data_IF_563602434245
#
_entry.id   IF_563602434245
#
_cell.length_a   1.000
_cell.length_b   1.000
_cell.length_c   1.000
_cell.angle_alpha   90.00
_cell.angle_beta   90.00
_cell.angle_gamma   90.00
#
_symmetry.space_group_name_H-M   'P 1'
#
loop_
_entity.id
_entity.type
_entity.pdbx_description
1 polymer ?
#
# COMPACT_ATOMS: atom_id res chain seq x y z
N UNK A 1 17.80 52.55 88.27
CA UNK A 1 17.41 51.37 87.30
C UNK A 1 15.93 50.76 87.04
N UNK A 2 15.98 51.43 85.83
CA UNK A 2 14.41 51.25 85.40
C UNK A 2 14.45 50.28 84.01
N UNK A 3 13.78 49.10 84.28
CA UNK A 3 14.20 48.68 82.75
C UNK A 3 12.36 48.62 81.99
N UNK A 4 12.85 48.84 80.61
CA UNK A 4 11.85 49.38 79.61
C UNK A 4 12.05 48.06 79.03
N UNK A 5 10.63 47.82 78.69
CA UNK A 5 10.15 46.69 77.55
C UNK A 5 10.55 46.73 76.13
N UNK A 6 10.84 45.68 75.53
CA UNK A 6 11.30 46.18 73.99
C UNK A 6 9.56 45.45 73.42
N UNK A 7 9.00 46.12 73.16
CA UNK A 7 7.66 45.85 72.26
C UNK A 7 8.58 45.47 70.63
N UNK A 8 7.91 43.92 70.40
CA UNK A 8 7.75 43.70 69.18
C UNK A 8 6.70 43.30 68.18
N UNK A 9 7.13 43.85 67.30
CA UNK A 9 6.00 44.26 66.12
C UNK A 9 5.72 43.23 65.32
N UNK A 10 4.75 42.29 65.01
CA UNK A 10 4.86 41.19 64.66
C UNK A 10 4.06 40.99 63.46
N UNK A 11 4.77 41.62 62.20
CA UNK A 11 3.92 41.71 60.82
C UNK A 11 3.55 40.54 60.36
N UNK A 12 2.78 40.36 60.05
CA UNK A 12 1.58 38.97 59.47
C UNK A 12 1.99 39.09 58.03
N UNK A 13 2.84 38.38 57.06
CA UNK A 13 2.43 38.04 55.55
C UNK A 13 1.57 36.87 55.29
N UNK A 14 0.50 38.28 54.59
CA UNK A 14 -0.26 37.80 53.53
C UNK A 14 -0.03 36.96 52.70
N UNK A 15 0.20 35.62 52.29
CA UNK A 15 0.41 34.83 51.34
C UNK A 15 -0.84 34.71 50.31
N UNK A 16 -0.72 35.60 49.24
CA UNK A 16 -1.91 35.44 48.04
C UNK A 16 -1.44 34.10 47.41
N UNK A 17 -2.28 33.29 47.31
CA UNK A 17 -2.19 32.16 46.35
C UNK A 17 -2.78 32.52 45.47
N UNK A 18 -2.34 32.47 44.29
CA UNK A 18 -2.37 32.90 42.96
C UNK A 18 -2.82 31.29 42.24
N UNK A 19 -3.53 31.24 41.78
CA UNK A 19 -4.02 30.54 41.42
C UNK A 19 -3.67 29.96 39.75
N UNK A 20 -3.13 29.49 39.20
CA UNK A 20 -2.38 28.92 38.11
C UNK A 20 -3.43 28.03 37.42
N UNK A 21 -4.27 28.34 36.71
CA UNK A 21 -5.25 27.41 35.71
C UNK A 21 -4.15 26.78 35.16
N UNK A 22 -4.33 25.62 34.98
CA UNK A 22 -3.13 24.58 33.82
C UNK A 22 -3.95 25.07 32.22
N UNK A 23 -3.11 26.02 31.72
CA UNK A 23 -2.84 26.05 30.21
C UNK A 23 -3.03 24.70 29.47
N UNK A 24 -4.43 24.60 28.83
CA UNK A 24 -4.23 23.84 28.38
C UNK A 24 -3.97 23.88 27.04
N UNK A 25 -2.53 23.23 26.77
CA UNK A 25 -2.05 23.41 25.75
C UNK A 25 -2.75 22.48 24.29
N UNK A 26 -3.28 23.26 23.11
CA UNK A 26 -3.60 22.83 22.24
C UNK A 26 -3.45 21.31 21.67
N UNK A 27 -4.15 20.39 21.83
CA UNK A 27 -3.87 19.33 21.21
C UNK A 27 -3.85 18.85 20.26
N UNK A 28 -2.50 18.54 19.53
CA UNK A 28 -2.01 18.56 18.05
C UNK A 28 -2.64 18.03 17.15
N UNK A 29 -3.29 18.97 16.85
CA UNK A 29 -4.81 18.96 15.50
C UNK A 29 -4.42 18.13 14.22
N UNK A 30 -3.28 18.03 13.66
CA UNK A 30 -2.97 17.12 12.60
C UNK A 30 -1.84 15.65 13.09
N UNK A 31 -1.78 14.60 13.22
CA UNK A 31 -1.03 13.59 13.09
C UNK A 31 0.52 14.17 11.67
N UNK A 32 1.26 14.65 12.00
CA UNK A 32 2.46 14.65 10.65
C UNK A 32 2.37 13.59 9.58
N UNK A 33 2.00 12.14 9.71
CA UNK A 33 1.69 11.57 8.73
C UNK A 33 0.38 12.05 7.97
N UNK A 34 -0.41 12.04 8.77
CA UNK A 34 -1.70 12.53 7.78
C UNK A 34 -1.51 13.34 6.92
N UNK A 35 -0.16 14.31 6.76
CA UNK A 35 -0.63 15.72 6.02
C UNK A 35 1.03 15.85 5.43
N UNK A 36 1.48 14.52 5.45
CA UNK A 36 3.04 14.05 4.37
C UNK A 36 2.41 13.56 3.26
N UNK A 37 3.17 14.52 1.81
CA UNK A 37 2.84 13.93 0.50
C UNK A 37 3.71 12.83 0.34
N UNK A 38 3.67 12.44 -1.42
CA UNK A 38 4.57 11.42 -1.47
C UNK A 38 6.45 11.84 -1.42
N UNK A 39 7.07 10.91 -1.52
CA UNK A 39 8.64 11.23 -1.49
C UNK A 39 8.82 11.28 -2.65
N UNK A 40 10.32 11.75 -3.00
CA UNK A 40 10.40 12.33 -4.23
C UNK A 40 11.05 11.28 -5.08
N UNK A 41 11.31 10.23 -4.65
CA UNK A 41 12.04 8.99 -5.07
C UNK A 41 11.40 7.77 -5.91
N UNK A 42 10.13 8.36 -6.56
CA UNK A 42 8.73 7.79 -6.83
C UNK A 42 8.29 8.84 -7.80
N UNK A 43 7.46 7.68 -9.06
CA UNK A 43 6.23 8.42 -9.74
C UNK A 43 5.57 8.73 -9.50
N UNK A 44 4.63 8.83 -8.07
CA UNK A 44 3.64 9.62 -7.41
C UNK A 44 4.24 11.11 -6.93
N UNK A 45 5.88 11.60 -7.09
CA UNK A 45 6.34 12.36 -6.86
C UNK A 45 6.51 13.90 -8.29
N UNK A 46 6.21 12.83 -9.35
CA UNK A 46 6.53 13.78 -10.51
C UNK A 46 5.50 14.11 -11.15
N UNK A 47 5.28 14.99 -12.34
CA UNK A 47 4.26 15.77 -12.81
C UNK A 47 3.55 16.36 -12.08
N UNK A 48 3.59 17.25 -10.61
CA UNK A 48 2.95 17.89 -9.67
C UNK A 48 2.73 17.13 -8.04
N UNK A 49 3.55 16.21 -7.64
CA UNK A 49 3.58 14.96 -6.44
C UNK A 49 1.77 15.07 -5.92
N UNK A 50 2.23 13.94 -5.67
CA UNK A 50 0.98 13.47 -4.36
C UNK A 50 0.89 14.36 -3.28
N UNK A 51 -0.09 14.79 -3.12
CA UNK A 51 -0.11 16.07 -2.02
C UNK A 51 -1.79 15.17 -1.29
N UNK A 52 -2.50 14.25 -1.38
CA UNK A 52 -3.36 14.27 -0.54
C UNK A 52 -4.55 14.86 -0.46
N UNK A 53 -4.49 14.69 0.71
CA UNK A 53 -5.10 15.56 1.90
C UNK A 53 -4.19 15.99 2.45
N UNK A 54 -3.56 16.66 2.19
CA UNK A 54 -2.48 17.85 3.29
C UNK A 54 -2.88 19.07 3.13
N UNK A 55 -3.49 19.61 1.76
CA UNK A 55 -3.82 21.09 2.25
C UNK A 55 -5.73 21.33 2.63
N UNK A 56 -6.00 19.94 3.64
CA UNK A 56 -7.44 20.00 3.92
C UNK A 56 -7.29 21.08 4.91
N UNK A 57 -8.83 21.58 4.95
CA UNK A 57 -8.89 22.38 6.16
C UNK A 57 -9.35 21.44 7.27
N UNK A 58 -9.78 22.56 8.94
CA UNK A 58 -9.87 21.23 9.76
C UNK A 58 -11.27 20.89 9.69
N UNK A 59 -12.25 21.74 9.01
CA UNK A 59 -13.78 20.92 8.72
C UNK A 59 -13.71 19.92 7.60
N UNK A 60 -12.42 19.23 7.13
CA UNK A 60 -12.47 18.10 6.32
C UNK A 60 -11.38 16.92 7.13
N UNK A 61 -10.87 17.26 8.33
CA UNK A 61 -10.06 16.06 8.94
C UNK A 61 -11.27 15.04 9.68
N UNK A 62 -11.30 14.29 9.70
CA UNK A 62 -12.45 13.25 10.09
C UNK A 62 -11.85 12.39 11.02
N UNK A 63 -11.86 11.89 12.07
CA UNK A 63 -11.79 10.54 12.34
C UNK A 63 -13.24 9.54 12.87
N UNK A 64 -12.69 8.23 11.95
CA UNK A 64 -13.96 7.39 11.90
C UNK A 64 -13.80 5.77 12.28
N UNK A 65 -14.50 5.54 13.27
CA UNK A 65 -14.03 3.89 13.41
C UNK A 65 -15.29 2.85 13.14
N UNK A 66 -16.10 3.80 12.30
CA UNK A 66 -16.99 2.55 11.43
C UNK A 66 -17.10 3.07 10.18
N UNK A 67 -18.46 2.25 9.32
CA UNK A 67 -18.45 2.16 8.28
C UNK A 67 -19.66 3.26 7.73
N UNK A 68 -20.29 3.59 8.81
CA UNK A 68 -21.06 4.58 8.99
C UNK A 68 -21.12 6.21 8.86
N UNK A 69 -19.32 6.31 9.72
CA UNK A 69 -18.74 7.26 10.02
C UNK A 69 -17.79 7.74 8.68
N UNK A 70 -17.52 6.60 8.20
CA UNK A 70 -16.46 6.51 6.84
C UNK A 70 -17.32 7.23 5.63
N UNK A 71 -18.36 6.39 5.06
CA UNK A 71 -19.35 6.77 4.43
C UNK A 71 -19.49 8.31 4.16
N UNK A 72 -19.65 9.02 5.57
CA UNK A 72 -20.09 10.45 5.60
C UNK A 72 -18.39 11.14 5.06
N UNK A 73 -17.87 10.98 5.54
CA UNK A 73 -16.01 11.28 5.58
C UNK A 73 -16.00 11.37 4.22
N UNK A 74 -16.66 10.58 3.27
CA UNK A 74 -15.96 9.95 1.87
C UNK A 74 -17.59 10.59 1.18
N UNK A 75 -18.27 11.13 1.77
CA UNK A 75 -19.62 11.86 0.64
C UNK A 75 -19.21 12.76 -0.12
N UNK A 76 -19.61 12.95 -0.98
CA UNK A 76 -19.85 13.53 -2.44
C UNK A 76 -19.92 15.30 -2.06
N UNK A 77 -20.84 15.63 -0.80
CA UNK A 77 -20.80 16.76 -0.39
C UNK A 77 -19.83 17.49 0.20
N UNK A 78 -18.76 16.47 0.93
CA UNK A 78 -17.40 17.26 1.21
C UNK A 78 -16.64 17.55 -0.01
N UNK A 79 -16.75 19.06 -0.13
CA UNK A 79 -16.47 19.78 -1.14
C UNK A 79 -14.55 19.66 -0.68
N UNK A 80 -13.65 19.95 -1.77
CA UNK A 80 -12.22 20.03 -1.63
C UNK A 80 -11.54 18.77 -0.78
N UNK A 81 -10.38 19.14 -0.54
CA UNK A 81 -9.37 18.20 0.01
C UNK A 81 -9.89 17.70 1.73
N UNK A 82 -9.71 16.16 1.88
CA UNK A 82 -9.65 15.66 3.11
C UNK A 82 -8.97 15.06 3.07
N UNK A 83 -8.54 14.93 5.33
CA UNK A 83 -8.09 13.65 5.61
C UNK A 83 -8.71 12.72 6.13
N UNK A 84 -8.81 11.25 6.17
CA UNK A 84 -10.05 10.51 7.00
C UNK A 84 -8.87 9.60 7.81
N UNK A 85 -8.92 9.60 9.39
CA UNK A 85 -8.28 9.11 9.92
C UNK A 85 -8.49 7.77 10.62
N UNK A 86 -8.68 7.08 10.10
CA UNK A 86 -8.98 5.08 10.67
C UNK A 86 -8.69 5.28 11.87
N UNK A 87 -9.57 4.74 13.10
CA UNK A 87 -9.20 4.59 14.36
C UNK A 87 -9.77 2.79 14.55
N UNK A 88 -9.32 2.18 14.90
CA UNK A 88 -9.69 0.77 15.22
C UNK A 88 -9.89 -0.13 13.67
N UNK A 89 -10.47 -0.87 13.53
CA UNK A 89 -10.20 -1.93 12.66
C UNK A 89 -12.19 -1.50 12.01
N UNK A 90 -12.34 -0.91 11.05
CA UNK A 90 -13.41 -1.26 10.19
C UNK A 90 -14.08 -2.04 9.76
N UNK A 91 -15.29 -2.73 10.01
CA UNK A 91 -15.83 -4.42 9.04
C UNK A 91 -17.16 -3.37 8.06
N UNK A 92 -16.99 -3.62 6.83
CA UNK A 92 -17.55 -2.71 5.70
C UNK A 92 -19.03 -3.68 5.65
N UNK A 93 -18.71 -5.07 6.08
CA UNK A 93 -19.84 -5.83 6.13
C UNK A 93 -21.09 -5.66 7.63
N UNK A 94 -20.89 -4.59 8.21
CA UNK A 94 -21.13 -3.76 9.63
C UNK A 94 -22.03 -5.38 10.63
N UNK A 95 -21.11 -6.28 10.69
CA UNK A 95 -21.78 -7.47 11.45
C UNK A 95 -22.67 -8.56 10.89
N UNK A 96 -22.89 -8.21 9.59
CA UNK A 96 -24.18 -8.80 8.58
C UNK A 96 -23.01 -9.66 7.81
N UNK A 97 -22.96 -10.61 7.05
CA UNK A 97 -22.67 -11.13 6.02
C UNK A 97 -23.17 -10.63 4.64
N UNK A 98 -22.77 -10.66 3.25
CA UNK A 98 -23.04 -10.18 2.21
C UNK A 98 -23.77 -11.34 1.53
N UNK A 99 -24.92 -11.34 1.38
CA UNK A 99 -25.72 -12.39 0.55
C UNK A 99 -25.46 -12.70 -1.06
N UNK A 100 -24.76 -11.63 -1.89
CA UNK A 100 -24.64 -11.32 -3.16
C UNK A 100 -23.46 -10.56 -3.49
N UNK A 101 -23.04 -10.90 -4.65
CA UNK A 101 -22.46 -9.73 -5.48
C UNK A 101 -22.46 -8.62 -5.20
N UNK A 102 -23.91 -8.07 -5.44
CA UNK A 102 -24.33 -6.46 -5.65
C UNK A 102 -24.19 -6.16 -4.31
N UNK A 103 -24.69 -7.19 -3.14
CA UNK A 103 -25.12 -6.32 -1.97
C UNK A 103 -23.04 -6.31 -1.30
N UNK A 104 -22.41 -7.12 -1.48
CA UNK A 104 -20.88 -7.06 -1.29
C UNK A 104 -20.69 -5.58 -2.32
N UNK A 105 -20.73 -5.38 -3.61
CA UNK A 105 -20.57 -4.00 -4.15
C UNK A 105 -20.75 -3.00 -3.79
N UNK A 106 -22.17 -2.95 -2.93
CA UNK A 106 -22.75 -1.80 -2.56
C UNK A 106 -22.19 -1.23 -0.96
N UNK A 107 -22.21 -2.49 0.02
CA UNK A 107 -22.05 -2.22 0.98
C UNK A 107 -20.22 -2.49 1.52
N UNK A 108 -19.66 -3.11 0.81
CA UNK A 108 -18.06 -3.15 0.91
C UNK A 108 -17.50 -2.45 0.07
N UNK A 109 -17.39 -1.80 -1.05
CA UNK A 109 -16.90 -0.79 -1.88
C UNK A 109 -16.66 0.37 -1.17
N UNK A 110 -15.45 1.07 -1.27
CA UNK A 110 -15.52 2.07 -0.63
C UNK A 110 -14.42 3.01 -1.46
N UNK A 111 -15.65 4.11 -1.80
CA UNK A 111 -14.71 4.80 -3.13
C UNK A 111 -14.15 6.00 -2.58
N UNK A 112 -12.85 5.85 -2.89
CA UNK A 112 -11.97 7.13 -2.51
C UNK A 112 -11.92 8.42 -3.45
N UNK A 113 -12.88 9.60 -3.52
CA UNK A 113 -12.73 10.81 -4.07
C UNK A 113 -11.28 11.33 -4.23
N UNK A 114 -10.84 12.02 -5.04
CA UNK A 114 -9.46 13.12 -5.18
C UNK A 114 -9.57 13.59 -4.31
N UNK A 115 -8.11 14.26 -3.86
CA UNK A 115 -7.64 15.19 -2.80
C UNK A 115 -7.66 14.26 -1.44
N UNK A 116 -7.77 13.03 -1.11
CA UNK A 116 -8.24 12.52 -0.08
C UNK A 116 -6.87 11.34 0.74
N UNK A 117 -6.48 11.64 1.77
CA UNK A 117 -5.77 11.13 2.24
C UNK A 117 -5.96 10.09 3.53
N UNK A 118 -6.47 8.97 3.74
CA UNK A 118 -6.95 8.03 3.98
C UNK A 118 -5.64 7.31 5.07
N UNK A 119 -5.77 7.47 6.31
CA UNK A 119 -4.52 6.68 7.45
C UNK A 119 -4.87 6.57 8.60
N UNK A 120 -4.30 5.31 8.94
CA UNK A 120 -4.51 4.53 10.11
C UNK A 120 -3.71 5.20 11.44
N UNK A 121 -4.84 5.75 12.42
CA UNK A 121 -4.18 6.29 13.80
C UNK A 121 -3.50 5.47 14.56
N UNK A 122 -2.98 4.22 14.38
CA UNK A 122 -2.13 3.66 15.10
C UNK A 122 -2.00 2.09 14.20
N UNK A 123 -0.96 1.11 15.16
CA UNK A 123 -0.13 0.09 14.20
C UNK A 123 -1.53 -1.07 14.46
N UNK A 124 -2.84 -0.79 14.50
CA UNK A 124 -4.05 -1.80 14.34
C UNK A 124 -5.21 -1.63 13.93
N UNK A 125 -4.99 -0.11 13.08
CA UNK A 125 -6.60 0.61 12.34
C UNK A 125 -6.53 -0.16 10.47
N UNK A 126 -7.19 -0.55 10.54
CA UNK A 126 -7.09 -0.76 8.86
C UNK A 126 -9.05 -1.62 8.68
N UNK A 127 -9.11 -2.63 7.88
CA UNK A 127 -10.57 -2.66 7.26
C UNK A 127 -10.61 -4.30 7.16
N UNK A 128 -11.51 -4.70 7.00
CA UNK A 128 -12.14 -5.66 7.29
C UNK A 128 -13.22 -6.01 5.99
N UNK A 129 -13.53 -7.26 4.80
CA UNK A 129 -14.68 -6.80 4.17
C UNK A 129 -15.17 -5.48 3.14
N UNK A 130 -13.63 -5.24 3.38
CA UNK A 130 -13.37 -3.51 2.09
C UNK A 130 -12.55 -4.00 1.13
N UNK A 131 -13.35 -3.22 -0.17
CA UNK A 131 -12.54 -2.79 -1.22
C UNK A 131 -12.48 -1.54 -1.58
N UNK A 132 -11.35 -1.24 -1.05
CA UNK A 132 -10.77 0.49 -1.44
C UNK A 132 -11.05 0.63 -2.86
N UNK A 133 -11.85 1.29 -3.65
CA UNK A 133 -11.84 2.15 -4.78
C UNK A 133 -11.39 3.43 -5.14
N UNK A 134 -10.52 3.18 -5.93
CA UNK A 134 -9.83 4.56 -6.27
C UNK A 134 -9.76 4.79 -7.71
N UNK A 135 -11.47 5.08 -8.34
CA UNK A 135 -11.18 4.96 -9.77
C UNK A 135 -11.72 6.75 -9.88
N UNK A 136 -11.13 7.08 -11.31
CA UNK A 136 -11.43 8.15 -11.97
C UNK A 136 -10.94 9.55 -10.85
N UNK A 137 -9.80 9.30 -10.29
CA UNK A 137 -9.34 10.23 -9.09
C UNK A 137 -8.15 10.35 -9.13
N UNK A 138 -7.97 11.87 -8.59
CA UNK A 138 -6.36 12.08 -8.72
C UNK A 138 -6.19 12.61 -6.59
N UNK A 139 -4.69 12.47 -6.96
CA UNK A 139 -4.31 13.04 -5.88
C UNK A 139 -4.81 12.12 -3.83
N UNK A 140 -4.42 10.82 -4.28
CA UNK A 140 -4.92 9.64 -2.99
C UNK A 140 -3.20 9.13 -2.34
N UNK A 141 -3.43 9.16 -1.11
CA UNK A 141 -2.59 8.63 0.03
C UNK A 141 -3.56 7.64 0.50
N UNK A 142 -3.11 6.40 0.36
CA UNK A 142 -3.42 5.30 1.72
C UNK A 142 -2.45 4.73 1.99
N UNK A 143 -2.10 5.31 3.82
CA UNK A 143 -1.11 4.74 4.54
C UNK A 143 -1.69 4.17 5.63
N UNK A 144 -0.71 3.40 6.74
CA UNK A 144 -0.75 2.94 7.78
C UNK A 144 -2.16 2.15 8.07
N UNK A 145 -2.63 1.16 7.21
CA UNK A 145 -3.50 0.65 7.38
C UNK A 145 -3.53 -1.10 7.30
N UNK A 146 -4.01 -1.78 8.38
CA UNK A 146 -3.86 -3.02 8.13
C UNK A 146 -5.13 -3.39 7.19
N UNK A 147 -4.80 -4.05 5.41
CA UNK A 147 -6.10 -4.29 4.66
C UNK A 147 -5.96 -5.82 4.80
N UNK A 148 -7.19 -6.73 5.24
CA UNK A 148 -7.94 -8.14 4.99
C UNK A 148 -8.14 -8.13 3.69
N UNK A 149 -7.36 -8.83 2.57
CA UNK A 149 -8.54 -8.98 1.44
C UNK A 149 -9.32 -9.33 1.38
N UNK A 150 -10.69 -8.69 0.67
CA UNK A 150 -11.57 -9.16 1.10
C UNK A 150 -12.09 -10.33 0.15
N UNK A 151 -13.00 -11.65 0.58
CA UNK A 151 -13.31 -12.49 -0.11
C UNK A 151 -14.95 -12.46 -0.97
N UNK A 152 -14.95 -12.62 -2.13
CA UNK A 152 -16.52 -12.61 -2.69
C UNK A 152 -16.83 -13.89 -2.50
N UNK A 153 -18.28 -13.17 -2.33
CA UNK A 153 -18.92 -14.26 -1.73
C UNK A 153 -20.02 -14.96 -3.32
N UNK A 154 -19.54 -14.63 -4.21
CA UNK A 154 -20.03 -14.71 -5.21
C UNK A 154 -18.74 -15.41 -6.35
N UNK A 155 -17.57 -15.76 -6.47
CA UNK A 155 -16.60 -15.82 -7.19
C UNK A 155 -17.18 -16.52 -8.62
N UNK A 156 -17.00 -16.61 -9.94
CA UNK A 156 -17.39 -17.06 -10.83
C UNK A 156 -16.65 -17.96 -11.55
N UNK A 157 -16.93 -19.21 -11.46
CA UNK A 157 -15.89 -20.24 -12.62
C UNK A 157 -15.97 -20.02 -14.24
N UNK A 158 -14.97 -19.86 -14.11
CA UNK A 158 -14.62 -19.64 -15.86
C UNK A 158 -13.98 -20.74 -16.48
N UNK A 159 -14.59 -21.43 -17.10
CA UNK A 159 -13.78 -23.02 -17.95
C UNK A 159 -12.63 -22.70 -18.89
N UNK A 160 -12.99 -21.59 -19.26
CA UNK A 160 -11.93 -21.18 -20.78
C UNK A 160 -10.36 -20.22 -19.62
N UNK A 161 -10.54 -20.04 -18.39
CA UNK A 161 -9.25 -19.75 -18.08
C UNK A 161 -8.12 -20.94 -17.39
N UNK A 162 -7.35 -21.07 -18.85
CA UNK A 162 -6.43 -21.93 -18.84
C UNK A 162 -7.27 -23.72 -18.73
N UNK A 163 -7.08 -24.65 -17.81
CA UNK A 163 -8.07 -25.62 -16.86
C UNK A 163 -8.85 -25.58 -16.45
N UNK A 164 -9.35 -24.27 -16.30
CA UNK A 164 -10.48 -23.73 -15.61
C UNK A 164 -10.05 -23.19 -14.34
N UNK A 165 -10.86 -21.79 -13.99
CA UNK A 165 -10.24 -21.19 -12.98
C UNK A 165 -11.72 -20.33 -12.60
N UNK A 166 -11.19 -20.46 -10.93
CA UNK A 166 -12.02 -19.23 -10.23
C UNK A 166 -12.01 -17.85 -10.25
N UNK A 167 -12.73 -17.36 -10.55
CA UNK A 167 -12.54 -15.54 -10.76
C UNK A 167 -13.25 -15.17 -9.71
N UNK A 168 -12.78 -14.30 -8.84
CA UNK A 168 -12.89 -13.39 -7.61
C UNK A 168 -13.07 -11.37 -8.90
N UNK A 169 -13.89 -10.49 -7.71
CA UNK A 169 -13.84 -9.67 -8.17
C UNK A 169 -13.49 -8.07 -7.36
N UNK A 170 -13.40 -8.70 -6.16
CA UNK A 170 -12.90 -7.60 -5.18
C UNK A 170 -10.83 -7.90 -4.52
N UNK A 171 -10.69 -7.03 -5.02
CA UNK A 171 -9.34 -6.10 -4.80
C UNK A 171 -9.44 -5.85 -3.22
N UNK A 172 -8.13 -5.64 -2.51
CA UNK A 172 -8.01 -5.11 -1.30
C UNK A 172 -7.90 -3.65 -1.48
N UNK A 173 -7.42 -2.93 -2.66
CA UNK A 173 -7.25 -1.64 -3.65
C UNK A 173 -7.11 -2.00 -4.99
N UNK A 174 -8.20 -1.26 -5.55
CA UNK A 174 -8.57 -0.86 -6.98
C UNK A 174 -7.39 0.42 -7.39
N UNK A 175 -6.82 0.58 -8.26
CA UNK A 175 -6.79 2.13 -8.76
C UNK A 175 -6.18 2.23 -10.30
N UNK A 176 -8.03 2.56 -10.40
CA UNK A 176 -8.69 2.93 -12.05
C UNK A 176 -8.94 3.81 -12.66
N UNK A 177 -8.22 3.94 -13.80
CA UNK A 177 -8.34 5.57 -14.51
C UNK A 177 -8.14 7.03 -13.70
N UNK A 178 -6.77 6.50 -12.63
CA UNK A 178 -6.74 7.51 -11.61
C UNK A 178 -4.59 7.75 -11.93
N UNK A 179 -4.53 8.99 -10.93
CA UNK A 179 -3.16 9.49 -11.48
C UNK A 179 -2.94 10.38 -10.07
N UNK A 180 -1.75 10.26 -9.47
CA UNK A 180 -0.90 10.65 -8.34
C UNK A 180 -1.46 9.85 -6.99
N UNK A 181 -1.13 9.03 -7.01
CA UNK A 181 -1.56 7.76 -5.73
C UNK A 181 -0.24 7.13 -5.14
N UNK A 182 -0.80 7.65 -3.69
CA UNK A 182 0.68 6.50 -2.65
C UNK A 182 0.57 5.69 -2.11
N UNK A 183 0.40 4.29 -2.28
CA UNK A 183 -0.37 3.61 -1.42
C UNK A 183 1.32 3.07 -0.52
N UNK A 184 1.30 3.44 0.92
CA UNK A 184 2.56 3.69 1.59
C UNK A 184 1.81 3.14 2.82
N UNK A 185 3.54 1.95 3.90
CA UNK A 185 2.93 1.41 4.95
C UNK A 185 1.98 0.43 5.29
N UNK A 186 1.59 -0.04 4.40
CA UNK A 186 -0.01 -1.08 4.69
C UNK A 186 0.71 -2.40 4.62
N UNK A 187 -0.88 -2.92 5.33
CA UNK A 187 -0.32 -4.89 5.04
C UNK A 187 -1.70 -5.08 4.47
N UNK A 188 -1.56 -5.99 3.93
CA UNK A 188 -2.20 -7.03 3.13
C UNK A 188 -2.58 -8.61 3.54
N UNK A 189 -3.32 -9.30 3.46
CA UNK A 189 -3.26 -10.80 3.50
C UNK A 189 -4.46 -10.88 3.42
N UNK A 190 -4.56 -12.60 2.92
CA UNK A 190 -6.29 -13.51 3.45
C UNK A 190 -6.13 -13.97 4.41
N UNK A 191 -5.10 -13.73 5.31
CA UNK A 191 -5.50 -14.43 6.83
C UNK A 191 -6.76 -14.01 7.61
N UNK A 192 -7.47 -14.42 8.33
CA UNK A 192 -7.21 -15.68 8.70
C UNK A 192 -7.93 -16.54 7.63
N UNK A 193 -8.55 -16.33 6.13
CA UNK A 193 -9.32 -17.21 5.68
C UNK A 193 -8.56 -17.44 4.60
N UNK A 194 -7.77 -17.93 4.52
CA UNK A 194 -6.34 -18.71 3.63
C UNK A 194 -6.71 -19.69 2.64
N UNK A 195 -6.30 -19.47 1.13
CA UNK A 195 -6.49 -20.16 0.33
C UNK A 195 -6.92 -21.87 0.80
N UNK A 196 -6.33 -22.89 1.50
CA UNK A 196 -6.22 -24.10 2.11
C UNK A 196 -7.72 -24.00 3.22
N UNK A 197 -7.85 -22.84 3.47
CA UNK A 197 -9.15 -22.98 4.17
C UNK A 197 -10.89 -22.87 3.36
N UNK A 198 -10.86 -22.46 2.14
CA UNK A 198 -11.84 -22.17 0.93
C UNK A 198 -12.06 -23.92 0.66
N UNK A 199 -13.21 -24.09 0.20
CA UNK A 199 -13.86 -25.17 0.03
C UNK A 199 -13.35 -25.70 -1.92
N UNK A 200 -13.44 -27.21 -2.08
CA UNK A 200 -12.64 -27.74 -3.12
C UNK A 200 -14.43 -27.50 -4.00
N UNK A 201 -14.26 -26.51 -5.19
CA UNK A 201 -15.74 -26.79 -6.54
C UNK A 201 -14.89 -27.04 -7.76
N UNK A 202 -15.87 -27.74 -8.53
CA UNK A 202 -14.94 -27.96 -9.47
C UNK A 202 -13.45 -28.72 -9.87
N UNK A 203 -13.17 -29.55 -9.12
CA UNK A 203 -11.79 -29.74 -8.74
C UNK A 203 -10.91 -28.49 -8.60
N UNK A 204 -11.25 -27.96 -8.28
CA UNK A 204 -9.99 -26.61 -7.51
C UNK A 204 -10.57 -25.98 -6.37
N UNK A 205 -9.57 -25.18 -5.52
CA UNK A 205 -9.96 -24.31 -4.39
C UNK A 205 -10.85 -23.45 -5.10
N UNK A 206 -11.99 -23.09 -4.63
CA UNK A 206 -12.62 -22.10 -4.96
C UNK A 206 -12.29 -20.75 -4.29
N UNK A 207 -11.32 -20.26 -5.22
CA UNK A 207 -10.70 -18.68 -4.66
C UNK A 207 -11.61 -17.36 -4.98
N UNK A 208 -11.64 -17.13 -3.54
CA UNK A 208 -12.76 -16.04 -2.94
C UNK A 208 -11.96 -14.35 -3.77
N UNK A 209 -10.10 -14.57 -3.25
CA UNK A 209 -9.85 -13.18 -3.36
C UNK A 209 -8.99 -13.68 -4.50
N UNK A 210 -8.89 -12.27 -4.64
CA UNK A 210 -9.04 -11.67 -5.88
C UNK A 210 -7.50 -10.67 -5.70
N UNK A 211 -6.81 -9.64 -6.60
CA UNK A 211 -5.75 -8.78 -6.23
C UNK A 211 -5.95 -8.09 -4.57
N UNK A 212 -4.69 -8.17 -4.45
CA UNK A 212 -4.35 -6.85 -2.67
C UNK A 212 -4.19 -6.07 -3.80
N UNK A 213 -3.56 -5.52 -4.41
CA UNK A 213 -3.26 -4.39 -5.31
C UNK A 213 -3.65 -4.06 -7.06
N UNK A 214 -4.61 -4.09 -7.70
CA UNK A 214 -4.75 -3.95 -8.95
C UNK A 214 -4.48 -2.17 -9.48
N UNK A 215 -2.85 -2.33 -10.47
CA UNK A 215 -3.16 -0.79 -11.05
C UNK A 215 -3.38 -0.37 -12.84
N UNK A 216 -4.48 0.08 -12.94
CA UNK A 216 -5.34 -0.26 -14.20
C UNK A 216 -5.93 0.56 -14.96
N UNK A 217 -6.23 0.52 -16.16
CA UNK A 217 -6.75 1.56 -17.02
C UNK A 217 -6.42 2.82 -17.37
N UNK A 218 -5.10 2.59 -17.98
CA UNK A 218 -4.78 4.16 -17.85
C UNK A 218 -4.13 4.81 -16.83
N UNK A 219 -4.26 4.20 -15.49
CA UNK A 219 -3.82 4.73 -14.20
C UNK A 219 -2.16 5.17 -14.58
N UNK A 220 -1.96 6.33 -13.29
CA UNK A 220 -0.61 6.77 -13.77
C UNK A 220 -0.42 7.59 -12.89
N UNK A 221 1.44 7.57 -12.16
CA UNK A 221 2.20 8.41 -11.37
C UNK A 221 1.87 7.76 -10.19
N UNK A 222 1.94 6.42 -9.82
CA UNK A 222 1.77 5.92 -8.48
C UNK A 222 3.15 5.33 -7.88
N UNK A 223 2.74 5.28 -7.16
CA UNK A 223 4.03 4.50 -6.14
C UNK A 223 3.65 3.81 -4.98
N UNK A 224 3.98 2.56 -4.65
CA UNK A 224 3.80 1.63 -3.94
C UNK A 224 5.26 0.98 -3.37
N UNK A 225 5.01 1.67 -1.67
CA UNK A 225 6.59 1.80 -0.65
C UNK A 225 5.60 1.13 0.72
N UNK A 226 6.86 0.85 0.73
CA UNK A 226 6.98 0.17 2.23
C UNK A 226 5.67 -0.62 2.97
N UNK A 227 5.00 -1.34 2.06
CA UNK A 227 3.97 -1.96 2.32
C UNK A 227 4.04 -3.85 2.46
N UNK A 228 3.37 -4.28 3.54
CA UNK A 228 3.89 -5.54 3.75
C UNK A 228 2.90 -6.71 2.88
N UNK A 229 2.99 -7.22 2.20
CA UNK A 229 2.01 -8.41 0.92
C UNK A 229 2.42 -9.76 1.78
N UNK A 230 1.23 -10.23 2.55
CA UNK A 230 1.49 -11.64 2.76
C UNK A 230 0.20 -12.73 2.41
N UNK A 231 0.64 -13.59 2.39
CA UNK A 231 -0.19 -15.21 2.21
C UNK A 231 -1.32 -14.28 1.41
N UNK A 232 -0.91 -14.21 -0.03
CA UNK A 232 -1.62 -14.47 -1.10
C UNK A 232 -1.28 -14.59 -2.43
N UNK A 233 -2.32 -15.18 -3.51
CA UNK A 233 -2.13 -16.14 -4.34
C UNK A 233 -1.81 -14.85 -5.44
N UNK A 234 -2.64 -14.06 -5.94
CA UNK A 234 -2.29 -13.04 -7.03
C UNK A 234 -2.34 -11.62 -6.43
N UNK A 235 -0.66 -11.12 -6.57
CA UNK A 235 -1.36 -10.13 -5.52
C UNK A 235 -1.25 -8.63 -6.19
N UNK A 236 -0.39 -8.44 -7.05
CA UNK A 236 -0.57 -6.96 -7.74
C UNK A 236 -0.42 -7.00 -9.69
N UNK A 237 -1.52 -6.51 -9.79
CA UNK A 237 -1.24 -6.44 -11.61
C UNK A 237 -1.13 -4.60 -12.10
N UNK A 238 0.02 -4.91 -12.95
CA UNK A 238 0.05 -3.73 -13.37
C UNK A 238 -0.68 -3.51 -14.93
N UNK A 239 -1.49 -2.81 -15.37
CA UNK A 239 -2.16 -3.36 -16.67
C UNK A 239 -3.11 -3.72 -16.94
N UNK A 240 -4.35 -4.11 -17.34
CA UNK A 240 -5.80 -4.31 -16.98
C UNK A 240 -5.94 -6.00 -17.90
N UNK A 241 -5.47 -5.97 -19.07
CA UNK A 241 -5.26 -6.99 -19.71
C UNK A 241 -4.22 -7.10 -20.96
N UNK A 242 -3.93 -8.08 -21.93
CA UNK A 242 -3.15 -8.03 -23.17
C UNK A 242 -4.10 -7.33 -24.01
N UNK A 243 -5.20 -7.26 -24.16
CA UNK A 243 -5.91 -6.36 -25.32
C UNK A 243 -6.07 -4.85 -25.04
N UNK A 244 -5.59 -4.13 -23.38
CA UNK A 244 -6.14 -3.35 -22.89
C UNK A 244 -5.13 -2.07 -23.43
N UNK A 245 -4.89 -1.86 -25.05
CA UNK A 245 -3.95 -1.36 -25.74
C UNK A 245 -3.62 0.12 -25.11
N UNK A 246 -5.01 1.19 -24.34
CA UNK A 246 -5.08 2.01 -23.76
C UNK A 246 -4.37 2.40 -22.66
N UNK A 247 -3.78 1.51 -22.23
CA UNK A 247 -2.61 1.29 -21.10
C UNK A 247 -0.94 1.98 -21.24
N UNK A 248 -1.03 1.59 -22.56
CA UNK A 248 0.34 1.98 -23.07
C UNK A 248 0.29 3.73 -22.77
N UNK A 249 1.61 3.66 -22.93
CA UNK A 249 1.91 5.07 -22.16
C UNK A 249 1.99 5.86 -21.06
N UNK A 250 1.11 5.09 -20.48
CA UNK A 250 0.64 5.28 -18.88
C UNK A 250 1.35 4.12 -18.09
N UNK A 251 0.76 3.76 -17.09
CA UNK A 251 0.94 3.53 -15.69
C UNK A 251 2.77 3.30 -15.39
N UNK A 252 2.81 4.58 -15.16
CA UNK A 252 4.47 4.72 -14.50
C UNK A 252 3.91 4.88 -13.03
N UNK A 253 4.69 3.43 -12.54
CA UNK A 253 4.97 2.49 -11.31
C UNK A 253 6.24 2.88 -10.35
N UNK A 254 6.52 2.81 -9.70
CA UNK A 254 7.41 2.88 -8.28
C UNK A 254 6.74 1.87 -7.73
N UNK A 255 7.46 0.79 -7.59
CA UNK A 255 7.36 -0.20 -6.61
C UNK A 255 8.84 -0.81 -5.89
N UNK A 256 8.89 0.19 -3.85
CA UNK A 256 9.79 -0.06 -3.18
C UNK A 256 9.60 -0.24 -2.13
N UNK A 257 10.91 -0.86 -1.53
CA UNK A 257 11.05 -1.36 -0.23
C UNK A 257 9.76 -1.89 0.61
N UNK A 258 8.88 -2.43 -0.65
CA UNK A 258 7.83 -3.77 0.65
C UNK A 258 8.16 -4.63 0.61
N UNK A 259 7.81 -5.62 1.12
CA UNK A 259 7.85 -7.06 1.90
C UNK A 259 6.73 -7.82 0.97
N UNK A 260 6.99 -8.84 0.22
CA UNK A 260 6.38 -10.11 -0.63
C UNK A 260 6.48 -11.28 0.26
N UNK A 261 5.65 -11.59 1.14
CA UNK A 261 6.23 -12.77 2.57
C UNK A 261 5.00 -13.90 1.59
N UNK A 262 5.68 -15.05 0.97
CA UNK A 262 4.66 -16.28 0.87
C UNK A 262 3.52 -15.43 -0.32
N UNK A 263 3.80 -14.93 -1.26
CA UNK A 263 2.91 -14.27 -2.16
C UNK A 263 3.19 -15.77 -3.71
N UNK A 264 2.26 -16.15 -4.36
CA UNK A 264 2.56 -17.46 -4.94
C UNK A 264 2.85 -16.54 -6.33
N UNK A 265 2.17 -14.77 -6.51
CA UNK A 265 2.47 -14.71 -8.15
C UNK A 265 2.36 -13.17 -8.25
N UNK A 266 2.88 -12.61 -9.14
CA UNK A 266 1.96 -10.97 -9.48
C UNK A 266 2.63 -9.87 -8.13
N UNK A 267 3.70 -9.94 -8.05
CA UNK A 267 4.61 -9.34 -6.57
C UNK A 267 5.85 -8.40 -8.00
N UNK A 268 5.33 -7.42 -9.02
CA UNK A 268 3.71 -7.41 -9.48
C UNK A 268 4.18 -7.98 -10.79
N UNK A 269 2.80 -8.37 -11.51
CA UNK A 269 3.14 -8.48 -12.86
C UNK A 269 2.54 -7.40 -13.57
N UNK A 270 3.43 -6.89 -15.00
CA UNK A 270 3.26 -5.68 -15.84
C UNK A 270 2.99 -6.24 -17.22
N UNK A 271 2.04 -5.44 -17.58
CA UNK A 271 1.85 -5.23 -19.16
C UNK A 271 1.60 -3.66 -19.30
N UNK A 272 2.11 -3.49 -20.30
CA UNK A 272 2.30 -1.96 -21.15
C UNK A 272 2.90 -0.94 -20.25
N UNK A 273 2.87 -0.90 -18.80
CA UNK A 273 3.70 -0.50 -17.87
C UNK A 273 5.10 0.27 -18.02
N UNK A 274 5.58 1.17 -17.16
CA UNK A 274 7.00 1.76 -17.13
C UNK A 274 7.05 1.93 -15.80
N UNK A 275 7.54 0.47 -15.37
CA UNK A 275 7.69 0.03 -13.73
C UNK A 275 9.13 0.31 -13.40
N UNK A 276 9.58 1.22 -11.97
CA UNK A 276 10.22 0.68 -11.41
C UNK A 276 10.32 0.02 -10.20
N UNK A 277 11.17 -0.73 -9.91
CA UNK A 277 11.55 -1.89 -8.91
C UNK A 277 12.26 -1.81 -7.87
N UNK A 278 12.47 -1.28 -6.99
CA UNK A 278 14.18 -0.99 -5.85
C UNK A 278 13.79 -1.53 -4.47
N UNK A 279 14.64 -1.93 -4.20
CA UNK A 279 14.83 -2.38 -2.47
C UNK A 279 13.77 -3.06 -2.17
N UNK A 280 12.82 -4.04 -2.86
CA UNK A 280 11.76 -4.76 -2.09
C UNK A 280 12.71 -5.88 -2.08
N UNK A 281 11.93 -6.87 -0.62
CA UNK A 281 12.57 -7.98 -0.43
C UNK A 281 11.04 -9.06 -0.58
N UNK A 282 11.07 -10.47 -1.57
CA UNK A 282 10.53 -10.94 -2.03
C UNK A 282 11.32 -12.48 -0.71
N UNK A 283 10.14 -12.87 -0.01
CA UNK A 283 10.05 -14.34 0.19
C UNK A 283 9.49 -15.51 0.24
N UNK A 284 9.79 -16.95 -0.20
CA UNK A 284 8.63 -17.27 -0.90
C UNK A 284 9.32 -18.95 -1.01
N UNK A 285 8.57 -19.46 -1.42
CA UNK A 285 8.84 -21.27 -0.96
C UNK A 285 8.21 -21.65 -2.42
N UNK A 286 8.41 -22.55 -3.42
CA UNK A 286 8.33 -23.01 -4.40
C UNK A 286 7.36 -24.63 -3.84
N UNK A 287 7.30 -24.65 -2.38
CA UNK A 287 6.90 -26.03 -1.87
C UNK A 287 5.59 -26.06 -0.67
N UNK A 288 5.58 -23.85 -0.65
CA UNK A 288 4.50 -24.22 0.07
C UNK A 288 3.27 -24.99 0.04
N UNK A 289 2.76 -25.39 0.56
CA UNK A 289 1.17 -25.80 0.92
C UNK A 289 0.23 -25.20 0.13
N UNK A 290 0.50 -23.66 0.41
CA UNK A 290 -1.09 -22.86 0.34
C UNK A 290 -0.32 -22.37 -0.90
N UNK A 291 0.53 -20.91 -0.70
CA UNK A 291 0.54 -19.93 -1.55
C UNK A 291 2.13 -20.22 -2.35
N UNK A 292 2.29 -21.73 -3.22
CA UNK A 292 3.69 -21.92 -3.67
C UNK A 292 3.93 -20.98 -4.75
N UNK A 293 5.23 -20.33 -4.37
CA UNK A 293 5.59 -19.48 -5.31
C UNK A 293 5.74 -20.17 -6.96
N UNK A 294 5.04 -19.77 -7.67
CA UNK A 294 5.29 -19.78 -9.38
C UNK A 294 6.60 -18.49 -9.81
N UNK A 295 6.07 -17.11 -9.26
CA UNK A 295 6.78 -16.15 -10.17
C UNK A 295 6.78 -14.56 -8.67
N UNK A 296 7.64 -14.14 -8.65
CA UNK A 296 7.89 -12.96 -8.24
C UNK A 296 7.51 -11.51 -9.33
N UNK A 297 8.20 -11.22 -10.21
CA UNK A 297 7.66 -10.37 -11.14
C UNK A 297 7.38 -11.24 -12.54
N UNK A 298 6.20 -10.58 -13.19
CA UNK A 298 6.05 -11.30 -14.09
C UNK A 298 6.15 -10.23 -15.12
N UNK A 299 6.70 -10.20 -16.73
CA UNK A 299 6.69 -9.44 -17.03
C UNK A 299 6.20 -9.48 -18.63
N UNK A 300 4.83 -8.90 -18.89
CA UNK A 300 4.17 -9.39 -19.61
C UNK A 300 4.39 -8.81 -20.72
N UNK A 301 2.81 -8.59 -21.94
CA UNK A 301 2.83 -7.90 -22.84
C UNK A 301 3.44 -6.31 -22.68
N UNK A 302 4.54 -6.20 -23.68
CA UNK A 302 5.15 -4.75 -23.49
C UNK A 302 5.30 -4.07 -22.35
N UNK A 303 5.26 -4.53 -21.61
CA UNK A 303 5.85 -3.95 -19.89
C UNK A 303 7.08 -3.98 -19.73
N UNK A 304 7.99 -2.99 -19.57
CA UNK A 304 8.90 -2.36 -19.35
C UNK A 304 9.77 -1.99 -17.49
N UNK A 305 10.09 -3.37 -17.08
CA UNK A 305 10.67 -2.95 -16.03
C UNK A 305 11.86 -3.03 -16.03
N UNK A 306 12.49 -1.69 -14.62
CA UNK A 306 13.70 -1.36 -14.43
C UNK A 306 13.78 -1.71 -12.99
N UNK A 307 14.88 -2.47 -12.85
CA UNK A 307 15.29 -2.99 -11.10
C UNK A 307 16.12 -2.62 -10.82
N UNK A 308 16.12 -2.32 -9.41
CA UNK A 308 17.56 -1.98 -8.74
C UNK A 308 17.65 -2.75 -7.05
N UNK A 309 18.53 -3.47 -6.80
CA UNK A 309 19.25 -3.88 -5.83
C UNK A 309 17.67 -4.92 -5.26
N UNK A 310 16.97 -5.17 -5.50
CA UNK A 310 16.08 -6.02 -5.04
C UNK A 310 16.06 -7.30 -4.02
N UNK A 311 15.94 -7.83 -3.20
CA UNK A 311 16.59 -9.58 -2.77
C UNK A 311 15.26 -10.37 -2.75
N UNK A 312 15.30 -11.34 -3.58
CA UNK A 312 14.74 -12.44 -3.66
C UNK A 312 15.27 -13.89 -2.50
N UNK A 313 14.85 -13.78 -1.28
CA UNK A 313 14.70 -15.40 -1.04
C UNK A 313 13.63 -16.44 -1.06
N UNK A 314 14.16 -17.32 -2.12
CA UNK A 314 12.62 -18.02 -2.72
C UNK A 314 13.28 -19.54 -2.50
N UNK A 315 13.21 -20.15 -1.63
CA UNK A 315 13.19 -21.66 -1.87
C UNK A 315 12.99 -22.09 -2.70
N UNK A 316 13.84 -23.17 -2.59
CA UNK A 316 14.48 -23.89 -3.81
C UNK A 316 14.06 -23.37 -5.79
N UNK A 317 14.20 -21.75 -5.48
CA UNK A 317 14.62 -21.21 -6.95
C UNK A 317 16.31 -21.26 -7.37
N UNK A 318 16.54 -21.35 -7.96
CA UNK A 318 17.99 -21.83 -8.52
C UNK A 318 18.33 -20.67 -9.63
N UNK A 319 17.88 -20.27 -10.26
CA UNK A 319 17.64 -19.57 -11.72
C UNK A 319 16.56 -18.09 -11.79
N UNK A 320 16.98 -17.14 -12.67
CA UNK A 320 16.06 -15.86 -12.81
C UNK A 320 14.51 -16.23 -13.02
N UNK A 321 14.70 -17.13 -14.03
CA UNK A 321 12.83 -17.63 -14.21
C UNK A 321 12.30 -17.73 -13.43
N UNK A 322 12.70 -18.11 -11.91
CA UNK A 322 11.56 -18.56 -11.19
C UNK A 322 11.47 -17.79 -10.09
N UNK A 323 12.30 -16.30 -10.24
CA UNK A 323 12.00 -15.05 -9.62
C UNK A 323 11.22 -13.97 -10.67
N UNK A 324 11.81 -13.94 -11.87
CA UNK A 324 11.30 -13.17 -13.26
C UNK A 324 10.79 -13.95 -14.27
N UNK A 325 9.16 -14.05 -14.63
CA UNK A 325 9.00 -14.91 -15.52
C UNK A 325 8.24 -13.93 -17.09
N UNK A 326 8.98 -14.25 -17.85
CA UNK A 326 8.39 -13.73 -19.37
C UNK A 326 7.17 -14.16 -19.41
N UNK A 327 5.91 -13.68 -20.13
CA UNK A 327 4.79 -13.70 -20.14
C UNK A 327 4.43 -13.60 -22.03
N UNK A 328 5.03 -12.72 -22.55
CA UNK A 328 4.97 -12.33 -23.66
C UNK A 328 6.32 -12.69 -25.04
N UNK A 329 6.55 -12.73 -26.15
CA UNK A 329 7.54 -13.20 -27.06
C UNK A 329 7.25 -12.36 -27.99
N UNK A 330 8.08 -11.90 -28.89
CA UNK A 330 8.09 -11.38 -29.95
C UNK A 330 8.03 -9.69 -30.12
N UNK A 331 6.61 -9.08 -30.89
CA UNK A 331 6.73 -7.91 -30.74
C UNK A 331 5.69 -7.29 -29.59
N UNK A 332 5.55 -8.21 -29.16
CA UNK A 332 4.86 -8.35 -27.53
C UNK A 332 5.69 -8.45 -26.16
N UNK A 333 7.04 -8.70 -26.74
CA UNK A 333 7.86 -8.92 -25.73
C UNK A 333 7.93 -7.79 -24.20
N UNK A 334 7.91 -7.65 -23.17
CA UNK A 334 8.15 -6.71 -22.22
C UNK A 334 9.85 -6.88 -22.33
N UNK A 335 10.48 -5.95 -21.46
CA UNK A 335 11.92 -5.83 -21.44
C UNK A 335 12.01 -6.03 -19.71
N UNK A 336 12.60 -6.30 -18.75
CA UNK A 336 13.14 -6.20 -17.73
C UNK A 336 15.38 -6.08 -17.58
N UNK A 337 15.52 -4.75 -16.87
CA UNK A 337 16.51 -5.20 -16.49
C UNK A 337 16.67 -4.75 -15.21
N UNK A 338 17.74 -5.58 -14.66
CA UNK A 338 18.26 -5.19 -13.15
C UNK A 338 19.30 -5.21 -12.76
N UNK A 339 19.80 -3.96 -11.36
CA UNK A 339 20.57 -4.21 -11.63
C UNK A 339 21.11 -4.16 -10.31
N UNK A 340 21.93 -5.21 -9.64
CA UNK A 340 22.40 -5.23 -8.33
C UNK A 340 21.40 -6.11 -7.49
N UNK A 341 20.20 -6.72 -8.31
CA UNK A 341 19.72 -7.68 -7.33
C UNK A 341 20.04 -8.93 -6.90
N UNK A 342 19.46 -9.70 -6.22
CA UNK A 342 20.25 -10.93 -5.06
C UNK A 342 19.14 -11.73 -5.27
N UNK A 343 19.28 -13.08 -5.67
CA UNK A 343 18.52 -14.60 -5.46
C UNK A 343 19.22 -15.23 -4.59
N UNK A 344 18.38 -15.83 -2.99
CA UNK A 344 18.86 -16.49 -2.57
C UNK A 344 20.74 -16.12 -2.15
N UNK A 345 21.00 -14.80 -2.18
CA UNK A 345 22.24 -14.22 -1.35
C UNK A 345 23.53 -13.97 -2.84
N UNK A 346 22.96 -14.50 -4.20
CA UNK A 346 23.88 -14.56 -5.18
C UNK A 346 23.19 -13.49 -6.09
N UNK A 347 24.20 -12.63 -7.21
CA UNK A 347 23.83 -11.95 -8.26
C UNK A 347 22.89 -12.62 -8.38
N UNK A 348 21.98 -12.03 -9.25
CA UNK A 348 20.36 -12.38 -9.70
C UNK A 348 21.02 -12.56 -11.17
N UNK A 349 21.21 -13.45 -11.73
CA UNK A 349 21.84 -13.95 -13.42
C UNK A 349 20.58 -13.59 -14.05
N UNK A 350 21.24 -13.74 -15.49
CA UNK A 350 20.76 -12.86 -16.16
C UNK A 350 19.41 -13.67 -16.62
N UNK A 351 17.89 -13.08 -16.82
CA UNK A 351 17.01 -13.83 -17.59
C UNK A 351 16.40 -13.41 -18.92
N UNK A 352 15.72 -14.53 -19.00
CA UNK A 352 15.17 -14.57 -20.49
C UNK A 352 14.73 -13.22 -20.98
N UNK A 353 13.97 -12.19 -20.13
CA UNK A 353 13.59 -10.99 -20.45
C UNK A 353 14.62 -10.27 -20.28
N UNK A 354 15.90 -10.30 -19.77
CA UNK A 354 16.70 -9.51 -19.38
C UNK A 354 17.42 -8.70 -20.65
N UNK A 355 17.30 -7.31 -20.58
CA UNK A 355 18.05 -6.69 -21.79
C UNK A 355 18.03 -4.78 -21.32
N UNK A 356 18.69 -4.60 -21.81
CA UNK A 356 19.19 -3.18 -21.71
C UNK A 356 17.63 -2.14 -21.67
N UNK A 357 18.33 -1.30 -20.37
CA UNK A 357 17.09 -0.34 -19.75
C UNK A 357 16.33 -0.12 -21.15
N UNK A 358 14.93 -0.13 -21.35
CA UNK A 358 14.02 0.84 -22.33
C UNK A 358 13.60 1.96 -22.25
N UNK A 359 14.22 2.54 -21.05
CA UNK A 359 13.72 4.25 -20.38
C UNK A 359 15.10 4.30 -19.36
N UNK A 360 15.15 6.02 -19.39
CA UNK A 360 15.98 5.72 -17.71
C UNK A 360 14.80 6.60 -16.60
N UNK A 361 15.21 5.83 -15.43
CA UNK A 361 14.41 6.65 -14.43
C UNK A 361 14.70 8.22 -13.80
N UNK A 362 13.61 8.60 -14.22
CA UNK A 362 13.32 10.36 -14.11
C UNK A 362 13.80 10.96 -12.86
N UNK A 363 13.92 10.96 -11.74
CA UNK A 363 14.14 11.08 -10.62
C UNK A 363 15.01 10.71 -10.21
N UNK A 364 15.52 11.10 -8.76
CA UNK A 364 16.60 10.79 -8.29
C UNK A 364 16.14 9.34 -6.30
N UNK A 365 16.92 8.34 -6.74
CA UNK A 365 16.80 7.08 -5.62
C UNK A 365 17.98 6.98 -5.36
N UNK A 366 18.25 6.51 -3.73
CA UNK A 366 19.54 5.91 -3.67
C UNK A 366 18.90 4.83 -3.35
N UNK A 367 19.33 3.57 -3.68
CA UNK A 367 19.13 2.36 -3.53
C UNK A 367 20.22 1.61 -2.35
N UNK A 368 19.38 1.13 -1.21
CA UNK A 368 20.30 0.18 -0.53
C UNK A 368 21.06 -0.68 -1.09
N UNK A 369 22.17 -1.44 -0.71
CA UNK A 369 22.92 -2.42 -1.45
C UNK A 369 22.00 -3.81 -0.97
N UNK A 370 21.21 -4.34 -1.82
CA UNK A 370 20.26 -6.14 -1.85
C UNK A 370 20.93 -6.75 -0.66
N UNK A 371 21.64 -6.76 -0.35
CA UNK A 371 22.07 -7.09 0.45
C UNK A 371 21.43 -6.93 2.18
N UNK A 372 21.26 -5.65 2.38
CA UNK A 372 21.12 -4.88 3.48
C UNK A 372 19.36 -4.99 3.78
N UNK A 373 18.63 -5.12 2.57
CA UNK A 373 17.16 -5.01 1.68
C UNK A 373 16.13 -5.60 2.96
N UNK A 374 16.92 -7.17 3.04
CA UNK A 374 16.19 -8.06 4.13
C UNK A 374 15.51 -7.35 5.28
N UNK A 375 16.96 -6.93 6.12
CA UNK A 375 17.06 -6.48 7.47
C UNK A 375 15.64 -4.94 7.67
N UNK A 376 16.20 -3.90 6.38
CA UNK A 376 15.95 -2.86 6.43
C UNK A 376 14.28 -2.88 6.32
N UNK A 377 13.93 -3.79 5.14
CA UNK A 377 12.57 -4.13 5.05
C UNK A 377 11.90 -4.41 5.97
N UNK A 378 11.92 -6.08 6.86
CA UNK A 378 11.22 -6.07 7.72
C UNK A 378 11.02 -5.66 8.73
N UNK A 379 11.93 -4.50 9.18
CA UNK A 379 11.81 -3.67 9.96
C UNK A 379 10.91 -1.65 9.98
N UNK A 380 11.00 -1.80 8.63
CA UNK A 380 10.17 -1.05 8.11
C UNK A 380 8.50 -1.11 7.55
N UNK A 381 8.80 -2.39 6.63
CA UNK A 381 7.59 -2.34 5.51
C UNK A 381 5.89 -2.97 7.02
N UNK A 382 4.67 -2.15 6.37
CA UNK A 382 3.84 -2.23 6.94
C UNK A 382 3.46 -1.61 8.34
N UNK A 383 2.32 -1.37 8.81
CA UNK A 383 1.51 -0.21 9.36
C UNK A 383 2.14 -0.54 10.60
N UNK A 384 2.73 0.81 11.65
CA UNK A 384 2.97 0.84 13.12
C UNK A 384 4.45 1.14 12.99
N UNK A 385 5.07 1.04 11.58
CA UNK A 385 6.76 1.09 11.37
C UNK A 385 7.71 2.67 10.86
N UNK A 386 6.80 3.18 10.64
CA UNK A 386 7.13 4.36 9.75
C UNK A 386 7.88 5.24 11.43
N UNK A 387 9.03 5.29 10.79
CA UNK A 387 9.61 6.49 11.28
C UNK A 387 10.08 8.15 11.20
N UNK A 388 10.10 9.19 11.61
CA UNK A 388 9.96 9.86 10.54
C UNK A 388 11.57 10.56 10.15
N UNK A 389 11.46 10.10 8.96
CA UNK A 389 12.91 10.74 8.35
C UNK A 389 13.37 11.64 9.15
N UNK A 390 14.88 11.33 9.84
CA UNK A 390 15.61 12.58 10.16
C UNK A 390 16.29 13.55 9.44
N UNK A 391 15.99 12.89 7.93
CA UNK A 391 17.32 13.35 7.06
C UNK A 391 16.27 14.41 6.00
N UNK A 392 15.28 14.41 5.93
CA UNK A 392 14.32 15.84 5.54
C UNK A 392 14.62 17.12 6.13
N UNK A 393 15.48 17.49 6.00
CA UNK A 393 15.53 18.81 6.39
C UNK A 393 14.57 19.83 6.65
N UNK A 394 15.02 21.09 7.67
CA UNK A 394 13.39 21.51 8.33
C UNK A 394 12.96 22.08 6.60
N UNK A 395 12.13 21.83 6.31
CA UNK A 395 10.81 23.19 5.66
C UNK A 395 11.25 24.13 6.05
N UNK A 396 11.41 25.18 4.66
CA UNK A 396 11.69 26.30 5.62
C UNK A 396 10.62 26.78 5.68
N UNK A 397 9.92 27.45 6.63
CA UNK A 397 8.94 27.99 7.28
C UNK A 397 8.46 29.75 6.05
#
# INVERSE_FOLDING_TARGET
>A
MKHLPSTVILCAAVAGCASVSPSIAPSPSSSPLARQVAPADGWAAQAGSTRGGADAPVANVFTVSDAAQLRKALDKSVAGSRIVKVSGVIDMSEGRAFVDHADQSRRGRVVLPSRTTLVGLGAQSGFVNAHLHVAKAEQVIIRNLHLRNPCDVAPKWDPEDGDGGWNAEFDAISIVASRHVWVDHNSFTDAPLTDDKLPIENGKTRQCHDGALDIRDASDYVTVSYNHFALHAKNMLIGTSDKAEGDAGHLRVTVSSNLFEYIASRAPRVRFGQVHLFNNYHVGDRQHPTYRHGYSVGVAKQGRIVSHANAFEIAGARRCTEAVKPFASGPDAGSFSDQGSLLNGAPLAPCDADQAPSWNVPYAFEPLPAAAVPAHVRTRAGPGKYTPDLNHGPAND
#
